data_IF_940003288834
#
_entry.id   IF_940003288834
#
_cell.length_a   1.000
_cell.length_b   1.000
_cell.length_c   1.000
_cell.angle_alpha   90.00
_cell.angle_beta   90.00
_cell.angle_gamma   90.00
#
_symmetry.space_group_name_H-M   'P 1'
#
loop_
_entity.id
_entity.type
_entity.pdbx_description
1 polymer ?
#
# COMPACT_ATOMS: atom_id res chain seq x y z
N UNK A 1 2.05 -23.15 -23.77
CA UNK A 1 2.85 -23.04 -22.65
C UNK A 1 2.68 -21.80 -21.73
N UNK A 2 2.21 -21.90 -20.40
CA UNK A 2 1.83 -20.82 -19.57
C UNK A 2 3.00 -19.94 -18.78
N UNK A 3 4.15 -19.19 -19.40
CA UNK A 3 5.04 -19.08 -18.26
C UNK A 3 4.47 -17.38 -16.66
N UNK A 4 4.95 -17.75 -15.86
CA UNK A 4 4.27 -16.70 -14.80
C UNK A 4 5.48 -16.06 -14.40
N UNK A 5 5.44 -14.62 -14.36
CA UNK A 5 6.62 -13.76 -14.00
C UNK A 5 6.34 -12.84 -13.25
N UNK A 6 7.19 -13.04 -12.11
CA UNK A 6 7.07 -12.02 -10.74
C UNK A 6 8.48 -11.23 -10.75
N UNK A 7 7.90 -9.71 -10.67
CA UNK A 7 8.46 -9.01 -10.45
C UNK A 7 9.74 -8.11 -11.76
N UNK A 8 8.88 -8.20 -12.39
CA UNK A 8 9.34 -7.61 -13.89
C UNK A 8 9.83 -6.44 -14.77
N UNK A 9 11.23 -6.15 -14.42
CA UNK A 9 11.75 -4.73 -14.96
C UNK A 9 11.74 -4.37 -16.65
N UNK A 10 11.93 -3.52 -16.90
CA UNK A 10 11.81 -2.87 -18.37
C UNK A 10 12.38 -3.22 -19.27
N UNK A 11 13.78 -3.83 -18.67
CA UNK A 11 14.33 -5.21 -19.68
C UNK A 11 14.00 -6.46 -19.91
N UNK A 12 13.23 -7.16 -18.89
CA UNK A 12 12.67 -8.62 -18.95
C UNK A 12 11.21 -7.77 -19.66
N UNK A 13 10.63 -7.09 -20.18
CA UNK A 13 9.27 -6.65 -20.52
C UNK A 13 9.96 -6.67 -22.08
N UNK A 14 11.21 -6.09 -22.68
CA UNK A 14 11.65 -6.58 -23.98
C UNK A 14 11.76 -7.41 -24.20
N UNK A 15 12.45 -8.65 -23.45
CA UNK A 15 12.70 -9.70 -23.96
C UNK A 15 11.30 -11.04 -24.03
N UNK A 16 10.47 -10.37 -23.25
CA UNK A 16 9.16 -11.13 -23.48
C UNK A 16 8.39 -10.25 -24.56
N UNK A 17 8.37 -9.82 -25.02
CA UNK A 17 7.62 -8.81 -26.50
C UNK A 17 8.56 -9.51 -27.23
N UNK A 18 9.90 -10.14 -27.11
CA UNK A 18 10.93 -10.77 -28.85
C UNK A 18 10.17 -12.03 -28.37
N UNK A 19 9.99 -12.61 -27.33
CA UNK A 19 9.87 -13.71 -27.10
C UNK A 19 8.43 -14.04 -27.94
N UNK A 20 7.23 -13.49 -27.60
CA UNK A 20 5.76 -13.02 -27.98
C UNK A 20 5.58 -13.36 -29.50
N UNK A 21 7.13 -12.35 -29.99
CA UNK A 21 7.18 -12.43 -31.30
C UNK A 21 7.17 -13.30 -32.21
N UNK A 22 8.31 -14.15 -31.31
CA UNK A 22 8.70 -15.57 -31.91
C UNK A 22 7.93 -16.91 -31.88
N UNK A 23 6.94 -16.44 -31.02
CA UNK A 23 6.52 -17.75 -30.52
C UNK A 23 4.76 -17.30 -30.16
N UNK A 24 3.86 -17.52 -31.08
CA UNK A 24 2.56 -16.71 -30.91
C UNK A 24 1.59 -17.56 -29.75
N UNK A 25 1.90 -18.98 -29.85
CA UNK A 25 1.50 -19.81 -28.59
C UNK A 25 1.59 -19.62 -27.18
N UNK A 26 2.83 -18.93 -26.96
CA UNK A 26 3.51 -18.54 -25.72
C UNK A 26 2.40 -17.29 -25.01
N UNK A 27 2.00 -18.11 -23.75
CA UNK A 27 1.30 -17.17 -22.92
C UNK A 27 2.20 -16.25 -22.15
N UNK A 28 2.44 -15.40 -21.88
CA UNK A 28 3.22 -14.38 -20.54
C UNK A 28 2.14 -13.60 -19.76
N UNK A 29 1.94 -14.46 -18.33
CA UNK A 29 0.97 -13.58 -17.42
C UNK A 29 2.09 -12.65 -16.57
N UNK A 30 2.38 -11.28 -16.38
CA UNK A 30 3.16 -10.57 -15.72
C UNK A 30 2.13 -10.25 -14.38
N UNK A 31 2.76 -10.72 -12.95
CA UNK A 31 2.25 -10.55 -12.04
C UNK A 31 2.40 -8.89 -11.37
N UNK A 32 1.89 -7.92 -11.78
CA UNK A 32 2.21 -6.58 -10.68
C UNK A 32 2.70 -6.84 -9.44
N UNK A 33 3.16 -6.33 -9.07
CA UNK A 33 4.13 -6.09 -7.26
C UNK A 33 2.42 -5.90 -7.04
N UNK A 34 2.77 -7.00 -5.29
CA UNK A 34 2.19 -6.67 -4.52
C UNK A 34 1.34 -4.94 -4.20
N UNK A 35 -0.11 -5.31 -4.48
CA UNK A 35 -1.02 -3.93 -4.04
C UNK A 35 -0.48 -2.98 -2.40
N UNK A 36 0.17 -3.46 -2.03
CA UNK A 36 0.73 -2.81 -0.52
C UNK A 36 1.88 -1.98 -0.68
N UNK A 37 2.46 -2.34 -1.81
CA UNK A 37 3.74 -1.44 -2.62
C UNK A 37 2.97 -0.34 -2.90
N UNK A 38 2.12 -0.27 -3.68
CA UNK A 38 1.48 1.25 -4.21
C UNK A 38 0.85 1.74 -3.17
N UNK A 39 1.03 1.64 -1.74
CA UNK A 39 0.23 2.12 -0.72
C UNK A 39 1.43 3.47 -0.78
N UNK A 40 2.47 3.32 -0.71
CA UNK A 40 3.40 4.53 -0.82
C UNK A 40 3.29 6.04 -1.68
N UNK A 41 2.47 5.69 -2.80
CA UNK A 41 1.66 7.00 -3.86
C UNK A 41 -0.21 7.33 -3.34
N UNK A 42 -0.27 6.72 -2.06
CA UNK A 42 -1.93 6.99 -1.93
C UNK A 42 -1.98 8.31 -1.49
N UNK A 43 -2.40 9.41 -2.51
CA UNK A 43 -2.58 10.31 -2.33
C UNK A 43 -4.00 10.29 -1.75
N UNK A 44 -4.30 11.04 -0.44
CA UNK A 44 -5.72 10.97 -0.07
C UNK A 44 -6.39 11.83 -0.44
N UNK A 45 -8.10 11.92 -0.77
CA UNK A 45 -8.69 12.87 -1.31
C UNK A 45 -8.84 14.33 -0.09
N UNK A 46 -9.05 15.66 -1.17
CA UNK A 46 -9.23 16.60 -0.21
C UNK A 46 -9.89 16.50 1.14
N UNK A 47 -10.68 15.96 1.24
CA UNK A 47 -11.86 15.98 2.00
C UNK A 47 -10.92 14.81 3.48
N UNK A 48 -10.63 13.88 2.82
CA UNK A 48 -9.66 12.88 3.47
C UNK A 48 -8.10 13.61 4.49
N UNK A 49 -7.48 14.23 3.34
CA UNK A 49 -6.51 14.77 4.16
C UNK A 49 -6.71 16.16 4.60
N UNK A 50 -7.62 16.66 4.83
CA UNK A 50 -8.23 18.11 5.81
C UNK A 50 -9.12 17.36 7.13
N UNK A 51 -9.65 16.23 7.24
CA UNK A 51 -9.78 15.48 8.45
C UNK A 51 -8.31 14.58 9.00
N UNK A 52 -7.52 13.93 8.16
CA UNK A 52 -6.20 13.86 8.92
C UNK A 52 -5.59 15.30 9.39
N UNK A 53 -5.51 16.35 8.93
CA UNK A 53 -4.80 17.17 9.27
C UNK A 53 -5.50 17.81 10.51
N UNK A 54 -6.89 17.74 10.97
CA UNK A 54 -7.53 18.03 11.93
C UNK A 54 -7.46 16.92 12.95
N UNK A 55 -7.39 15.64 13.07
CA UNK A 55 -6.82 14.78 13.97
C UNK A 55 -5.61 14.69 13.98
N UNK A 56 -4.61 15.24 13.20
CA UNK A 56 -3.19 15.13 14.25
C UNK A 56 -2.89 16.15 14.89
N UNK A 57 -3.51 17.82 14.46
CA UNK A 57 -3.16 19.05 15.63
C UNK A 57 -4.42 18.64 16.76
N UNK A 58 -5.19 17.78 16.82
CA UNK A 58 -5.71 17.09 18.00
C UNK A 58 -4.99 16.43 18.80
N UNK A 59 -4.01 15.51 18.08
CA UNK A 59 -3.09 14.39 18.85
C UNK A 59 -2.47 15.27 19.20
N UNK A 60 -1.33 16.49 18.74
CA UNK A 60 -0.40 17.08 18.77
C UNK A 60 -0.96 17.48 20.37
N UNK A 61 -2.01 18.44 20.29
CA UNK A 61 -2.31 19.24 21.16
C UNK A 61 -2.53 17.99 22.72
N UNK A 62 -3.32 17.14 22.46
CA UNK A 62 -3.18 16.45 23.45
C UNK A 62 -1.78 16.09 24.06
N UNK A 63 -1.12 15.55 23.02
CA UNK A 63 0.57 15.34 23.53
C UNK A 63 1.25 16.55 24.08
N UNK A 64 1.01 17.83 23.62
CA UNK A 64 1.53 18.64 24.38
C UNK A 64 1.12 18.95 26.05
N UNK A 65 -0.56 18.83 26.03
CA UNK A 65 -1.33 18.62 27.25
C UNK A 65 -0.69 17.27 27.87
N UNK A 66 -0.21 16.66 27.98
CA UNK A 66 0.50 15.27 28.31
C UNK A 66 -1.16 14.77 28.45
N UNK A 67 -2.16 14.27 27.76
CA UNK A 67 -3.59 13.55 27.97
C UNK A 67 -3.48 12.96 27.11
N UNK A 68 -2.80 12.83 26.23
CA UNK A 68 -2.71 11.47 24.86
C UNK A 68 -2.66 10.01 25.77
N UNK A 69 -3.74 9.43 25.24
CA UNK A 69 -3.71 8.06 26.08
C UNK A 69 -3.10 6.89 25.53
N UNK A 70 -2.09 7.14 26.28
CA UNK A 70 -1.28 5.55 25.42
C UNK A 70 -2.00 3.93 26.14
N UNK A 71 -1.60 3.64 25.20
CA UNK A 71 -1.91 1.90 25.73
C UNK A 71 -0.98 0.93 25.84
N UNK A 72 -1.36 0.26 27.28
CA UNK A 72 0.00 -0.76 27.41
C UNK A 72 0.04 -2.10 26.88
N UNK A 73 -1.20 -2.47 26.38
CA UNK A 73 -1.21 -3.41 25.41
C UNK A 73 -2.31 -3.54 24.28
N UNK A 74 -2.31 -4.52 23.34
CA UNK A 74 -3.21 -4.55 22.28
C UNK A 74 -4.55 -4.65 22.71
N UNK A 75 -4.97 -5.58 23.40
CA UNK A 75 -6.00 -5.85 24.52
C UNK A 75 -6.69 -4.27 24.66
N UNK A 76 -6.54 -3.48 25.63
CA UNK A 76 -6.80 -2.07 25.86
C UNK A 76 -7.07 -1.31 24.64
N UNK A 77 -6.07 -1.61 23.72
CA UNK A 77 -6.37 -0.64 22.09
C UNK A 77 -7.90 -1.17 21.49
N UNK A 78 -7.90 -2.61 21.62
CA UNK A 78 -8.94 -3.11 21.07
C UNK A 78 -10.14 -3.16 21.49
N UNK A 79 -10.37 -3.29 22.96
CA UNK A 79 -11.76 -2.14 23.82
C UNK A 79 -11.59 -1.11 23.66
N UNK A 80 -11.26 -0.08 23.72
CA UNK A 80 -11.43 1.18 23.28
C UNK A 80 -11.72 1.28 21.72
N UNK A 81 -11.44 0.87 21.03
CA UNK A 81 -11.79 0.75 19.68
C UNK A 81 -13.11 0.22 19.06
N UNK A 82 -13.68 -0.89 19.87
CA UNK A 82 -14.46 -2.01 20.13
C UNK A 82 -16.04 -1.22 21.00
N UNK A 83 -15.74 -0.13 21.86
CA UNK A 83 -16.45 0.73 22.77
C UNK A 83 -17.31 1.67 21.61
#
# INVERSE_FOLDING_TARGET
MTLILENVDTSILRVIESLQGLNKDLQIEVQDECPMCKAHDYTPSKKAAKKLKKSLKEIEKKRAKGTLKSFNSIEELKAELLS
#
